data_IF_328317443255
#
_entry.id   IF_328317443255
#
_cell.length_a   1.000
_cell.length_b   1.000
_cell.length_c   1.000
_cell.angle_alpha   90.00
_cell.angle_beta   90.00
_cell.angle_gamma   90.00
#
_symmetry.space_group_name_H-M   'P 1'
#
loop_
_entity.id
_entity.type
_entity.pdbx_description
1 polymer ?
#
# COMPACT_ATOMS: atom_id res chain seq x y z
N UNK A 1 -22.85 23.57 2.40
CA UNK A 1 -20.84 23.32 2.04
C UNK A 1 -21.12 22.87 0.50
N UNK A 2 -20.47 23.91 -0.05
CA UNK A 2 -20.54 23.49 -1.57
C UNK A 2 -19.68 22.29 -1.96
N UNK A 3 -19.99 21.62 -2.79
CA UNK A 3 -19.52 19.69 -2.59
C UNK A 3 -17.99 19.98 -3.74
N UNK A 4 -18.17 21.32 -4.37
CA UNK A 4 -17.10 22.04 -5.16
C UNK A 4 -15.44 22.12 -4.36
N UNK A 5 -16.10 22.44 -3.19
CA UNK A 5 -15.03 23.09 -2.08
C UNK A 5 -14.26 21.93 -1.19
N UNK A 6 -15.43 21.11 -1.44
CA UNK A 6 -14.85 20.07 -0.26
C UNK A 6 -13.66 19.05 -1.19
N UNK A 7 -14.30 18.87 -2.39
CA UNK A 7 -13.38 17.68 -3.47
C UNK A 7 -11.75 18.89 -3.53
N UNK A 8 -12.16 20.57 -4.28
CA UNK A 8 -10.77 20.96 -4.06
C UNK A 8 -9.87 20.81 -3.19
N UNK A 9 -10.48 21.14 -2.01
CA UNK A 9 -9.65 21.02 -0.53
C UNK A 9 -8.97 19.75 0.01
N UNK A 10 -9.87 18.45 -0.43
CA UNK A 10 -9.67 17.04 -0.40
C UNK A 10 -8.26 16.76 -1.31
N UNK A 11 -7.82 17.30 -2.46
CA UNK A 11 -7.59 17.23 -3.56
C UNK A 11 -6.47 17.76 -3.11
N UNK A 12 -6.36 19.26 -2.80
CA UNK A 12 -5.18 19.99 -2.44
C UNK A 12 -4.04 18.59 -1.03
N UNK A 13 -5.03 18.89 0.16
CA UNK A 13 -4.40 17.47 1.16
C UNK A 13 -4.16 16.50 0.66
N UNK A 14 -4.46 15.55 -0.44
CA UNK A 14 -3.97 14.12 -1.05
C UNK A 14 -2.92 14.81 -1.50
N UNK A 15 -2.56 15.88 -2.46
CA UNK A 15 -1.26 16.42 -2.93
C UNK A 15 -0.24 16.61 -2.41
N UNK A 16 -0.46 17.20 -0.53
CA UNK A 16 0.30 17.72 -0.11
C UNK A 16 1.11 16.35 0.57
N UNK A 17 -0.05 15.37 0.82
CA UNK A 17 0.18 14.26 1.80
C UNK A 17 0.81 13.62 0.59
N UNK A 18 1.18 13.15 -0.65
CA UNK A 18 1.46 12.55 -1.32
C UNK A 18 3.31 13.14 -1.76
N UNK A 19 3.18 14.33 -1.64
CA UNK A 19 4.60 14.85 -1.68
C UNK A 19 5.27 15.18 -0.48
N UNK A 20 4.50 15.34 0.21
CA UNK A 20 5.50 15.34 2.05
C UNK A 20 6.00 13.84 2.37
N UNK A 21 4.82 12.70 2.23
CA UNK A 21 5.45 11.36 1.77
C UNK A 21 6.58 10.87 1.24
N UNK A 22 6.66 11.24 -0.30
CA UNK A 22 7.57 11.04 -1.06
C UNK A 22 9.08 11.37 -0.86
N UNK A 23 8.92 13.00 -0.48
CA UNK A 23 9.95 13.59 -0.05
C UNK A 23 10.78 12.75 0.66
N UNK A 24 9.98 12.50 2.27
CA UNK A 24 10.57 12.09 3.22
C UNK A 24 11.20 10.81 3.45
N UNK A 25 10.48 9.76 2.21
CA UNK A 25 11.03 8.41 2.17
C UNK A 25 12.35 8.70 1.07
N UNK A 26 11.99 9.37 0.25
CA UNK A 26 13.27 9.96 -0.64
C UNK A 26 14.70 10.30 -0.02
N UNK A 27 14.82 10.82 1.26
CA UNK A 27 15.86 11.39 1.92
C UNK A 27 15.98 9.83 2.93
N UNK A 28 14.32 9.35 3.38
CA UNK A 28 15.25 8.12 3.97
C UNK A 28 16.20 7.30 3.24
N UNK A 29 15.65 6.70 1.96
CA UNK A 29 16.55 5.88 1.13
C UNK A 29 18.05 6.77 0.43
N UNK A 30 18.20 8.12 0.41
CA UNK A 30 19.33 8.78 0.65
C UNK A 30 20.52 8.24 1.49
N UNK A 31 19.84 8.58 3.04
CA UNK A 31 20.24 8.28 4.24
C UNK A 31 20.95 7.01 4.27
N UNK A 32 19.98 5.96 4.06
CA UNK A 32 20.28 4.44 4.57
C UNK A 32 20.79 3.58 3.45
N UNK A 33 20.69 4.47 1.99
CA UNK A 33 21.76 3.89 1.21
C UNK A 33 23.59 3.99 1.35
N UNK A 34 23.65 5.14 2.17
CA UNK A 34 25.07 5.52 2.92
C UNK A 34 25.55 4.19 3.59
N UNK A 35 24.87 4.08 4.31
CA UNK A 35 24.96 2.90 5.62
C UNK A 35 24.86 1.57 5.59
N UNK A 36 24.25 1.10 4.71
CA UNK A 36 23.81 -0.65 4.58
C UNK A 36 24.22 -0.67 2.87
N UNK A 37 24.91 -2.26 2.24
CA UNK A 37 25.49 -2.78 1.48
C UNK A 37 23.61 -2.65 0.70
N UNK A 38 24.46 -2.77 -0.48
CA UNK A 38 23.06 -2.48 -1.78
C UNK A 38 22.28 -3.98 -1.81
N UNK A 39 22.83 -5.25 -1.45
CA UNK A 39 22.49 -6.25 -0.79
C UNK A 39 20.99 -6.56 -0.46
N UNK A 40 21.46 -5.59 0.46
CA UNK A 40 20.30 -5.52 1.83
C UNK A 40 18.61 -4.83 1.22
N UNK A 41 19.11 -3.45 0.20
CA UNK A 41 18.31 -3.26 -0.61
C UNK A 41 17.69 -4.38 -1.52
N UNK A 42 18.29 -5.03 -2.01
CA UNK A 42 17.54 -6.25 -3.03
C UNK A 42 16.97 -7.10 -2.17
N UNK A 43 17.33 -7.87 -1.02
CA UNK A 43 16.72 -8.63 -0.43
C UNK A 43 15.28 -8.09 0.04
N UNK A 44 15.54 -6.48 0.58
CA UNK A 44 14.40 -6.07 0.85
C UNK A 44 13.14 -5.92 -0.17
N UNK A 45 13.53 -5.76 -1.22
CA UNK A 45 12.65 -5.60 -2.58
C UNK A 45 12.58 -6.80 -3.21
N UNK A 46 13.07 -8.32 -3.18
CA UNK A 46 11.98 -9.68 -2.71
C UNK A 46 10.96 -9.63 -1.75
N UNK A 47 11.49 -9.53 -0.79
CA UNK A 47 10.55 -9.70 0.55
C UNK A 47 9.32 -8.81 -0.16
N UNK A 48 9.51 -7.27 -0.28
CA UNK A 48 8.19 -6.16 -0.33
C UNK A 48 7.77 -7.16 -1.45
N UNK A 49 7.79 -7.57 -2.47
CA UNK A 49 7.30 -8.12 -3.56
C UNK A 49 6.54 -9.42 -3.40
N UNK A 50 6.83 -10.19 -2.31
CA UNK A 50 6.37 -11.30 -1.75
C UNK A 50 4.56 -10.50 -0.57
N UNK A 51 5.67 -9.74 -0.05
CA UNK A 51 4.14 -9.01 0.84
C UNK A 51 3.15 -8.49 -0.41
N UNK A 52 3.83 -7.44 -0.95
CA UNK A 52 2.86 -6.83 -2.13
C UNK A 52 1.57 -7.61 -2.81
N UNK A 53 2.61 -9.38 -3.10
CA UNK A 53 1.67 -10.04 -4.14
C UNK A 53 0.41 -10.42 -3.08
N UNK A 54 0.74 -11.14 -1.90
CA UNK A 54 0.37 -11.63 -1.02
C UNK A 54 -1.01 -10.55 -0.57
N UNK A 55 -0.67 -9.23 -0.45
CA UNK A 55 -1.40 -8.08 -0.05
C UNK A 55 -3.13 -8.28 -0.96
N UNK A 56 -2.24 -8.49 -2.51
CA UNK A 56 -3.60 -8.71 -3.47
C UNK A 56 -4.72 -9.26 -2.89
N UNK A 57 -4.30 -10.45 -2.00
CA UNK A 57 -5.23 -11.67 -1.60
C UNK A 57 -6.22 -11.18 -0.34
N UNK A 58 -5.53 -10.34 0.58
CA UNK A 58 -5.93 -9.57 1.62
C UNK A 58 -7.00 -8.47 1.27
N UNK A 59 -6.92 -7.96 0.18
CA UNK A 59 -7.67 -6.79 0.20
C UNK A 59 -9.23 -7.93 -0.95
N UNK A 60 -8.75 -8.92 -1.51
CA UNK A 60 -9.32 -9.38 -2.52
C UNK A 60 -11.01 -8.58 -2.59
N UNK A 61 -10.68 -7.76 -3.49
CA UNK A 61 -11.50 -6.06 -3.93
C UNK A 61 -12.51 -5.69 -2.32
N UNK A 62 -12.13 -5.95 -1.39
CA UNK A 62 -13.07 -5.10 -0.30
C UNK A 62 -13.46 -3.76 -0.20
N UNK A 63 -12.20 -3.85 -0.64
CA UNK A 63 -11.75 -1.99 -0.15
C UNK A 63 -12.90 -0.74 -1.83
N UNK A 64 -13.15 -1.27 -2.88
CA UNK A 64 -13.21 -1.00 -4.15
C UNK A 64 -14.61 -1.60 -3.67
N UNK A 65 -15.31 -2.54 -3.28
CA UNK A 65 -16.79 -3.03 -2.62
C UNK A 65 -17.38 -2.03 -1.58
N UNK A 66 -16.21 -1.80 -0.45
CA UNK A 66 -16.78 -0.84 0.47
C UNK A 66 -16.95 0.65 -0.36
N UNK A 67 -16.04 1.16 -1.18
CA UNK A 67 -16.03 2.31 -2.00
C UNK A 67 -17.70 2.21 -2.68
N UNK A 68 -17.93 1.25 -3.02
CA UNK A 68 -19.14 1.05 -4.33
C UNK A 68 -20.70 1.03 -3.57
N UNK A 69 -20.63 0.12 -2.48
CA UNK A 69 -21.75 0.16 -1.34
C UNK A 69 -21.78 1.26 -0.80
N UNK A 70 -22.57 2.63 -0.81
CA UNK A 70 -22.85 4.11 0.19
C UNK A 70 -23.77 3.26 1.65
N UNK A 71 -25.02 2.53 1.20
CA UNK A 71 -25.21 2.42 2.21
C UNK A 71 -24.78 0.92 3.23
N UNK A 72 -24.06 0.85 3.40
CA UNK A 72 -23.77 -0.64 4.15
C UNK A 72 -23.53 -0.56 5.54
N UNK A 73 -24.34 -1.19 6.11
CA UNK A 73 -24.61 -1.26 7.64
C UNK A 73 -23.75 -1.82 8.99
N UNK A 74 -23.60 -1.43 9.45
CA UNK A 74 -22.87 -1.74 10.85
C UNK A 74 -22.48 -3.45 11.13
N UNK A 75 -23.47 -4.13 10.39
CA UNK A 75 -23.44 -5.27 10.67
C UNK A 75 -22.28 -5.97 9.28
N UNK A 76 -22.65 -5.58 8.00
CA UNK A 76 -21.94 -6.11 6.85
C UNK A 76 -20.80 -5.18 7.07
N UNK A 77 -20.72 -4.12 7.78
CA UNK A 77 -18.70 -3.69 8.34
C UNK A 77 -18.12 -4.75 9.18
N UNK A 78 -18.79 -5.27 10.18
CA UNK A 78 -18.53 -6.15 11.19
C UNK A 78 -18.20 -7.50 10.52
N UNK A 79 -19.22 -8.38 9.78
CA UNK A 79 -18.74 -9.30 8.77
C UNK A 79 -17.12 -9.14 8.01
N UNK A 80 -17.30 -8.26 7.00
CA UNK A 80 -15.80 -7.96 6.54
C UNK A 80 -15.01 -7.41 7.48
N UNK A 81 -15.06 -7.19 8.45
CA UNK A 81 -13.56 -6.86 9.52
C UNK A 81 -13.88 -8.49 9.66
N UNK A 82 -14.26 -9.25 10.15
CA UNK A 82 -13.90 -10.46 10.59
C UNK A 82 -13.17 -11.32 9.83
N UNK A 83 -14.25 -11.47 8.47
CA UNK A 83 -13.12 -12.19 7.03
C UNK A 83 -11.59 -11.52 6.61
N UNK A 84 -11.83 -10.46 7.34
CA UNK A 84 -10.60 -10.10 6.72
C UNK A 84 -9.41 -10.70 7.67
N UNK A 85 -9.77 -10.15 9.07
CA UNK A 85 -8.73 -10.81 10.04
C UNK A 85 -8.16 -12.00 9.79
N UNK A 86 -9.23 -13.15 9.29
CA UNK A 86 -9.48 -14.68 9.13
C UNK A 86 -8.37 -14.88 7.75
N UNK A 87 -8.61 -14.32 6.95
CA UNK A 87 -7.73 -13.96 5.95
C UNK A 87 -6.46 -13.59 6.29
N UNK A 88 -6.39 -12.79 6.61
CA UNK A 88 -4.97 -11.81 7.21
C UNK A 88 -4.16 -12.92 7.59
N UNK A 89 -4.87 -13.31 8.78
CA UNK A 89 -3.84 -14.54 9.47
C UNK A 89 -3.54 -16.03 9.01
N UNK A 90 -4.93 -16.84 7.63
CA UNK A 90 -4.63 -17.55 6.87
C UNK A 90 -3.13 -17.21 5.95
N UNK A 91 -3.74 -16.23 5.45
CA UNK A 91 -2.44 -15.61 4.74
C UNK A 91 -0.93 -15.43 5.22
N UNK A 92 -0.57 -14.77 6.21
CA UNK A 92 0.17 -15.00 7.24
C UNK A 92 0.69 -16.45 7.17
N UNK A 93 0.10 -16.93 8.10
CA UNK A 93 0.12 -18.91 7.97
C UNK A 93 0.95 -19.40 6.65
N UNK A 94 0.27 -18.98 5.98
CA UNK A 94 0.59 -19.79 3.88
C UNK A 94 2.06 -19.01 3.79
N UNK A 95 1.99 -18.23 3.92
CA UNK A 95 3.57 -16.82 3.49
C UNK A 95 4.56 -17.86 4.80
N UNK A 96 4.54 -17.57 6.13
CA UNK A 96 5.44 -18.61 6.68
C UNK A 96 5.76 -19.74 6.23
N UNK A 97 4.79 -20.47 5.94
CA UNK A 97 5.30 -21.95 5.15
C UNK A 97 5.55 -22.12 4.32
N UNK A 98 5.53 -20.93 3.18
CA UNK A 98 6.21 -20.55 1.98
C UNK A 98 7.30 -20.29 2.32
N UNK A 99 7.68 -19.49 2.99
CA UNK A 99 8.92 -18.92 3.05
C UNK A 99 10.77 -19.61 2.41
N UNK A 100 10.68 -21.07 3.03
CA UNK A 100 11.66 -21.45 2.85
C UNK A 100 11.93 -22.07 0.98
N UNK A 101 10.67 -22.24 0.79
CA UNK A 101 10.81 -22.34 -0.50
C UNK A 101 11.32 -21.06 -1.07
N UNK A 102 10.57 -20.30 -0.80
CA UNK A 102 10.97 -18.29 -1.89
C UNK A 102 12.57 -18.48 -1.10
N UNK A 103 13.27 -18.98 -0.40
CA UNK A 103 14.71 -18.52 0.23
C UNK A 103 15.56 -19.40 -0.14
N UNK A 104 15.34 -21.01 -0.77
CA UNK A 104 15.60 -22.09 -1.60
C UNK A 104 15.78 -21.49 -2.83
N UNK A 105 14.21 -20.67 -3.47
CA UNK A 105 14.14 -20.50 -4.84
C UNK A 105 15.34 -19.56 -5.28
N UNK A 106 15.92 -18.42 -4.59
CA UNK A 106 16.67 -17.40 -4.82
C UNK A 106 17.84 -17.56 -4.32
N UNK A 107 18.22 -18.40 -3.98
CA UNK A 107 19.54 -18.82 -2.86
C UNK A 107 19.54 -17.98 -1.58
N UNK A 108 19.26 -17.83 -0.90
CA UNK A 108 19.38 -16.18 -0.33
C UNK A 108 18.51 -16.28 1.84
N UNK A 109 19.60 -17.13 2.61
CA UNK A 109 18.88 -17.38 3.38
C UNK A 109 18.47 -16.50 4.19
N UNK A 110 18.44 -15.02 4.13
CA UNK A 110 18.18 -14.45 4.90
C UNK A 110 16.86 -13.82 4.90
N UNK A 111 16.08 -14.35 3.17
CA UNK A 111 14.41 -14.16 3.42
C UNK A 111 14.06 -15.44 4.14
N UNK A 112 14.67 -16.37 4.87
CA UNK A 112 13.77 -17.41 5.92
C UNK A 112 13.11 -16.13 6.90
N UNK A 113 14.05 -15.09 7.65
CA UNK A 113 14.05 -14.46 8.82
C UNK A 113 12.89 -13.05 8.30
N UNK A 114 13.23 -12.84 7.39
CA UNK A 114 12.70 -11.32 6.87
C UNK A 114 11.62 -11.06 6.55
N UNK A 115 10.87 -12.72 5.45
CA UNK A 115 9.65 -12.27 4.67
C UNK A 115 8.69 -12.76 6.31
N UNK A 116 9.16 -13.68 7.15
CA UNK A 116 7.95 -13.75 7.96
C UNK A 116 7.83 -12.41 8.77
N UNK A 117 9.11 -11.85 8.95
CA UNK A 117 8.71 -10.01 10.02
C UNK A 117 7.72 -9.47 9.39
N UNK A 118 8.47 -8.99 8.13
CA UNK A 118 7.47 -8.36 6.89
C UNK A 118 6.09 -8.67 6.95
N UNK A 119 5.70 -9.88 6.78
CA UNK A 119 4.44 -11.07 7.05
C UNK A 119 3.80 -10.56 7.90
N UNK A 120 3.92 -9.98 9.09
CA UNK A 120 3.17 -9.54 10.00
C UNK A 120 2.36 -8.16 9.54
N UNK A 121 2.42 -7.55 8.56
CA UNK A 121 2.39 -6.73 7.64
C UNK A 121 0.83 -6.74 7.37
N UNK A 122 0.43 -8.56 6.85
CA UNK A 122 -1.00 -8.87 6.47
C UNK A 122 -1.76 -9.14 7.87
N UNK A 123 -1.56 -9.07 8.85
CA UNK A 123 -1.91 -9.19 10.30
C UNK A 123 -2.58 -7.39 10.60
N UNK A 124 -1.45 -6.58 10.62
CA UNK A 124 -1.63 -5.33 10.75
C UNK A 124 -2.58 -4.91 9.94
N UNK A 125 -2.22 -5.03 8.40
CA UNK A 125 -2.78 -4.30 7.65
C UNK A 125 -4.59 -4.37 7.71
N UNK A 126 -5.00 -6.19 7.95
CA UNK A 126 -6.24 -6.56 8.10
C UNK A 126 -7.07 -6.14 9.14
N UNK A 127 -6.52 -5.50 10.26
CA UNK A 127 -6.98 -4.42 11.41
C UNK A 127 -7.47 -2.95 11.10
N UNK A 128 -6.32 -2.64 10.24
CA UNK A 128 -7.00 -1.42 9.32
C UNK A 128 -7.51 -0.68 8.39
N UNK A 129 -7.26 -1.22 7.38
CA UNK A 129 -7.48 -1.40 6.03
C UNK A 129 -8.87 -0.89 5.87
N UNK A 130 -9.68 -2.11 6.37
CA UNK A 130 -11.29 -1.36 6.70
C UNK A 130 -11.74 -0.09 6.86
N UNK A 131 -11.48 0.08 7.72
CA UNK A 131 -11.66 1.82 8.41
C UNK A 131 -11.02 3.10 7.55
N UNK A 132 -9.80 2.60 6.62
CA UNK A 132 -8.86 3.52 5.71
C UNK A 132 -10.07 3.83 4.63
N UNK A 133 -10.69 2.36 3.78
CA UNK A 133 -11.56 2.41 3.14
C UNK A 133 -13.00 3.46 3.60
N UNK A 134 -13.26 3.41 4.68
CA UNK A 134 -14.50 4.11 5.09
C UNK A 134 -14.16 5.33 5.65
N UNK A 135 -12.92 5.74 5.52
CA UNK A 135 -12.26 7.10 5.72
C UNK A 135 -12.67 7.71 3.97
N UNK A 136 -12.28 6.85 3.29
CA UNK A 136 -11.96 7.71 1.93
C UNK A 136 -13.44 7.77 1.24
N UNK A 137 -14.47 6.51 1.31
CA UNK A 137 -15.77 6.56 1.08
C UNK A 137 -16.39 7.85 1.78
N UNK A 138 -15.82 8.29 2.98
CA UNK A 138 -16.39 9.72 3.45
C UNK A 138 -15.85 10.40 2.94
N UNK A 139 -15.17 10.72 2.35
CA UNK A 139 -13.61 11.82 1.20
C UNK A 139 -13.09 12.82 2.69
N UNK A 140 -12.80 12.02 4.21
CA UNK A 140 -12.02 12.24 5.04
C UNK A 140 -10.55 12.76 4.72
N UNK A 141 -9.88 12.73 3.67
CA UNK A 141 -8.73 12.63 3.22
C UNK A 141 -7.44 13.59 3.94
N UNK A 142 -8.09 14.47 4.80
CA UNK A 142 -7.14 15.08 5.05
C UNK A 142 -6.97 14.29 6.09
N UNK A 143 -7.90 13.56 7.58
CA UNK A 143 -7.52 12.96 7.91
C UNK A 143 -6.45 11.95 7.70
N UNK A 144 -7.19 11.21 6.66
CA UNK A 144 -6.10 9.83 6.09
C UNK A 144 -4.43 10.67 6.13
N UNK A 145 -4.41 11.61 5.22
CA UNK A 145 -3.19 12.16 5.09
C UNK A 145 -1.84 12.42 6.36
N UNK A 146 -2.97 13.23 7.21
CA UNK A 146 -2.25 13.37 8.73
C UNK A 146 -1.90 11.94 9.22
N UNK A 147 -2.57 11.19 9.18
CA UNK A 147 -2.20 9.29 10.05
C UNK A 147 -1.26 9.19 9.36
N UNK A 148 -0.88 9.14 7.76
CA UNK A 148 -0.25 8.79 6.82
C UNK A 148 1.66 9.52 7.52
N UNK A 149 1.41 10.36 6.73
CA UNK A 149 2.42 11.25 7.20
C UNK A 149 2.84 11.25 8.76
N UNK A 150 2.43 11.16 9.97
CA UNK A 150 2.71 11.44 11.15
C UNK A 150 3.21 9.94 11.32
N UNK A 151 2.91 8.76 11.02
CA UNK A 151 3.11 7.21 10.93
C UNK A 151 5.03 7.70 9.87
N UNK A 152 5.05 7.85 8.52
CA UNK A 152 5.88 7.81 8.39
C UNK A 152 7.11 8.58 9.00
N UNK A 153 6.94 9.91 9.69
CA UNK A 153 7.80 10.57 10.48
C UNK A 153 8.48 9.45 11.49
N UNK A 154 7.63 8.82 12.10
CA UNK A 154 7.99 7.87 13.47
C UNK A 154 8.90 6.85 12.82
N UNK A 155 8.36 6.01 11.29
CA UNK A 155 8.97 5.24 10.52
C UNK A 155 10.75 5.84 9.97
N UNK A 156 10.64 6.78 9.98
CA UNK A 156 11.65 7.70 9.27
C UNK A 156 12.70 7.71 10.22
N UNK A 157 12.43 8.38 11.77
CA UNK A 157 13.51 8.56 13.01
C UNK A 157 14.00 7.57 13.47
N UNK A 158 12.75 6.27 13.36
CA UNK A 158 13.11 4.98 13.75
C UNK A 158 14.08 4.41 13.15
N UNK A 159 14.26 4.48 11.70
CA UNK A 159 15.27 3.82 10.34
C UNK A 159 16.59 4.52 10.65
N UNK A 160 16.66 5.70 11.43
CA UNK A 160 17.85 6.20 11.27
C UNK A 160 18.02 5.85 12.44
N UNK A 161 17.59 5.96 13.49
CA UNK A 161 18.09 5.44 15.18
C UNK A 161 18.44 3.95 15.03
N UNK A 162 17.96 3.18 14.27
CA UNK A 162 18.32 1.61 13.90
C UNK A 162 19.70 1.75 13.49
N UNK A 163 19.63 2.35 12.00
CA UNK A 163 20.99 2.41 11.16
C UNK A 163 22.29 2.87 11.83
N UNK A 164 22.15 4.12 12.93
CA UNK A 164 23.56 4.70 13.57
C UNK A 164 23.30 3.39 14.69
N UNK A 165 22.59 2.44 15.12
CA UNK A 165 22.99 1.29 16.10
C UNK A 165 23.44 0.98 15.85
N UNK A 166 24.01 0.49 14.06
CA UNK A 166 24.41 -0.92 13.14
C UNK A 166 23.23 -2.10 13.20
N UNK A 167 22.03 -1.93 13.27
CA UNK A 167 20.92 -2.79 12.78
C UNK A 167 20.89 -3.44 11.65
N UNK A 168 21.79 -3.27 10.86
CA UNK A 168 21.82 -3.43 9.69
C UNK A 168 20.45 -3.51 8.89
N UNK A 169 20.52 -4.52 7.95
CA UNK A 169 19.32 -4.62 7.46
C UNK A 169 18.02 -4.37 8.09
N UNK A 170 17.73 -4.79 8.71
CA UNK A 170 16.60 -4.54 10.25
C UNK A 170 15.88 -3.27 10.30
N UNK A 171 16.98 -2.23 10.08
CA UNK A 171 16.82 -0.50 9.56
C UNK A 171 16.16 -0.30 8.68
N UNK A 172 15.69 -1.23 7.72
CA UNK A 172 14.92 -1.06 6.53
C UNK A 172 14.01 -2.03 6.94
N UNK A 173 13.43 -2.33 7.76
CA UNK A 173 12.54 -3.88 8.21
C UNK A 173 11.64 -3.24 9.07
N UNK A 174 12.00 -2.89 10.10
CA UNK A 174 11.25 -2.09 11.64
C UNK A 174 10.68 -0.73 11.09
N UNK A 175 11.27 0.15 10.37
CA UNK A 175 10.35 0.89 9.98
C UNK A 175 9.05 0.55 9.16
N UNK A 176 9.17 -0.24 8.33
CA UNK A 176 7.63 -0.48 7.72
C UNK A 176 6.74 -1.25 8.63
N UNK A 177 6.92 -2.05 9.24
CA UNK A 177 6.29 -2.99 10.61
C UNK A 177 5.43 -1.62 11.51
N UNK A 178 6.44 -0.57 11.45
CA UNK A 178 6.15 0.18 12.83
C UNK A 178 5.25 0.98 12.30
N UNK A 179 5.13 1.81 10.93
CA UNK A 179 4.28 2.55 10.10
C UNK A 179 3.24 1.98 9.51
N UNK A 180 3.13 0.96 9.40
CA UNK A 180 1.34 0.20 9.33
C UNK A 180 0.99 0.23 10.67
N UNK A 181 1.62 -0.25 11.66
CA UNK A 181 1.17 -0.54 12.83
C UNK A 181 0.74 0.36 13.31
N UNK A 182 1.35 1.70 13.53
CA UNK A 182 0.89 2.92 13.53
C UNK A 182 -0.90 3.51 12.87
N UNK A 183 -0.29 3.58 11.61
CA UNK A 183 -1.41 4.22 10.43
C UNK A 183 -2.64 3.16 10.98
N UNK A 184 -2.53 1.48 10.75
CA UNK A 184 -4.15 0.90 10.98
C UNK A 184 -4.42 1.08 12.31
N UNK A 185 -3.67 1.15 13.52
CA UNK A 185 -4.12 1.52 14.88
C UNK A 185 -4.65 3.22 14.92
N UNK A 186 -4.34 3.79 14.01
CA UNK A 186 -4.76 5.46 14.06
C UNK A 186 -5.97 5.43 13.09
N UNK A 187 -6.12 4.58 12.25
CA UNK A 187 -7.53 4.56 11.05
C UNK A 187 -8.69 3.73 11.91
N UNK A 188 -8.54 2.50 12.90
CA UNK A 188 -9.44 2.13 13.57
C UNK A 188 -9.80 2.69 14.71
N UNK A 189 -8.65 3.53 15.62
CA UNK A 189 -9.71 4.54 16.79
C UNK A 189 -9.94 5.49 16.48
N UNK A 190 -10.03 6.02 14.46
CA UNK A 190 -10.72 7.51 14.37
C UNK A 190 -12.25 6.74 13.90
N UNK A 191 -12.24 5.70 13.76
CA UNK A 191 -13.95 5.07 13.03
C UNK A 191 -14.40 4.04 13.97
N UNK A 192 -13.72 3.78 15.13
CA UNK A 192 -14.41 2.49 15.55
C UNK A 192 -15.55 3.31 16.33
N UNK A 193 -15.99 4.75 17.15
CA UNK A 193 -16.89 5.30 17.52
C UNK A 193 -17.88 5.17 16.39
N UNK A 194 -17.45 6.05 15.25
CA UNK A 194 -19.03 5.80 14.34
C UNK A 194 -19.40 4.81 13.65
N UNK A 195 -18.64 3.66 13.20
CA UNK A 195 -18.71 2.14 13.26
C UNK A 195 -17.99 0.82 14.17
N UNK A 196 -19.37 0.87 15.08
CA UNK A 196 -18.48 -0.03 15.97
C UNK A 196 -18.59 -1.75 15.25
N UNK A 197 -17.07 -2.33 15.75
CA UNK A 197 -17.40 -3.75 14.98
C UNK A 197 -17.91 -4.33 16.31
N UNK A 198 -18.99 -5.35 16.30
CA UNK A 198 -19.95 -6.03 16.61
C UNK A 198 -19.61 -7.75 16.69
N UNK A 199 -19.02 -8.60 17.35
CA UNK A 199 -18.89 -9.80 17.36
C UNK A 199 -19.81 -10.52 16.46
N UNK A 200 -20.47 -10.06 15.41
CA UNK A 200 -21.29 -10.45 13.83
C UNK A 200 -20.75 -10.87 12.89
N UNK A 201 -20.74 -12.06 12.54
CA UNK A 201 -20.36 -12.37 11.30
C UNK A 201 -21.42 -12.98 10.43
N UNK A 202 -22.08 -12.88 9.11
CA UNK A 202 -23.13 -13.70 8.37
C UNK A 202 -22.25 -13.56 6.83
N UNK A 203 -22.07 -14.62 6.17
CA UNK A 203 -21.76 -15.10 5.45
C UNK A 203 -22.59 -14.19 4.25
N UNK A 204 -24.35 -14.02 4.23
CA UNK A 204 -24.82 -13.52 3.54
C UNK A 204 -24.71 -11.97 3.67
N UNK A 205 -24.01 -11.57 4.12
CA UNK A 205 -23.63 -9.56 4.60
C UNK A 205 -22.28 -9.69 3.36
N UNK A 206 -21.65 -10.39 3.27
CA UNK A 206 -20.40 -10.38 2.94
C UNK A 206 -20.46 -10.68 1.19
N UNK A 207 -21.53 -11.80 1.28
CA UNK A 207 -21.35 -12.14 -0.53
C UNK A 207 -21.33 -10.99 -1.78
N UNK A 208 -22.13 -9.66 -1.51
CA UNK A 208 -22.64 -9.24 -2.16
C UNK A 208 -21.12 -8.24 -2.58
N UNK A 209 -20.07 -8.36 -1.45
CA UNK A 209 -19.19 -7.31 -1.24
C UNK A 209 -17.77 -8.37 -2.44
N UNK A 210 -17.91 -9.24 -2.27
CA UNK A 210 -16.89 -10.51 -2.63
C UNK A 210 -17.14 -10.77 -4.38
N UNK A 211 -18.41 -10.57 -4.76
CA UNK A 211 -18.89 -10.89 -6.27
C UNK A 211 -18.14 -9.45 -6.39
N UNK A 212 -17.90 -8.49 -6.28
CA UNK A 212 -17.23 -7.28 -6.90
C UNK A 212 -15.81 -7.44 -6.87
N UNK A 213 -15.04 -8.19 -5.78
CA UNK A 213 -13.70 -8.00 -5.67
C UNK A 213 -13.31 -8.97 -6.42
N UNK A 214 -13.99 -10.17 -7.01
CA UNK A 214 -13.02 -11.21 -7.72
C UNK A 214 -12.58 -10.45 -9.34
N UNK A 215 -13.60 -9.86 -9.98
CA UNK A 215 -13.43 -9.20 -10.77
C UNK A 215 -11.73 -8.05 -10.89
N UNK A 216 -12.18 -7.39 -9.90
CA UNK A 216 -10.44 -6.45 -9.41
C UNK A 216 -9.22 -7.24 -8.88
N UNK A 217 -9.94 -8.10 -8.21
CA UNK A 217 -8.64 -9.38 -8.13
C UNK A 217 -7.97 -10.05 -9.20
N UNK A 218 -8.45 -10.49 -10.31
CA UNK A 218 -7.77 -10.84 -11.18
C UNK A 218 -7.29 -9.67 -12.65
N UNK A 219 -7.78 -7.92 -12.33
CA UNK A 219 -7.13 -7.45 -12.95
C UNK A 219 -5.73 -7.18 -12.39
N UNK A 220 -5.70 -7.09 -10.82
CA UNK A 220 -4.35 -6.68 -9.94
C UNK A 220 -3.45 -7.61 -9.69
N UNK A 221 -3.85 -9.09 -10.09
CA UNK A 221 -2.70 -10.05 -10.34
C UNK A 221 -2.15 -9.98 -11.49
N UNK A 222 -3.07 -9.54 -12.63
CA UNK A 222 -2.28 -9.12 -14.28
C UNK A 222 -1.22 -7.59 -14.24
N UNK A 223 -1.35 -7.20 -13.29
CA UNK A 223 -1.10 -5.59 -13.60
C UNK A 223 0.00 -5.83 -12.67
N UNK A 224 0.00 -6.25 -11.11
CA UNK A 224 1.07 -6.80 -10.68
C UNK A 224 2.20 -7.69 -11.15
N UNK A 225 2.28 -8.55 -11.91
CA UNK A 225 3.37 -9.51 -12.68
C UNK A 225 3.37 -8.66 -14.03
N UNK A 226 3.05 -7.69 -14.15
CA UNK A 226 3.27 -6.35 -15.37
C UNK A 226 4.49 -5.75 -14.98
N UNK A 227 4.22 -5.10 -13.67
CA UNK A 227 4.99 -4.10 -12.94
C UNK A 227 6.27 -4.64 -12.31
N UNK A 228 6.38 -6.06 -11.87
CA UNK A 228 7.16 -6.70 -10.94
C UNK A 228 7.99 -8.02 -11.24
N UNK A 229 7.84 -8.33 -12.68
CA UNK A 229 8.19 -9.10 -13.01
C UNK A 229 9.90 -9.07 -13.40
N UNK A 230 9.97 -7.98 -13.50
CA UNK A 230 11.55 -7.25 -13.56
C UNK A 230 12.67 -7.39 -12.54
N UNK A 231 12.05 -7.11 -11.28
CA UNK A 231 12.62 -7.66 -9.67
C UNK A 231 12.78 -9.07 -9.43
N UNK A 232 11.51 -9.87 -10.01
CA UNK A 232 11.41 -11.17 -10.07
C UNK A 232 12.47 -11.90 -10.79
N UNK A 233 12.92 -11.64 -12.05
CA UNK A 233 13.74 -12.18 -12.92
C UNK A 233 15.81 -11.64 -12.44
N UNK A 234 15.41 -9.96 -12.16
CA UNK A 234 16.85 -9.71 -11.75
C UNK A 234 17.21 -10.18 -10.14
N UNK A 235 16.25 -10.86 -9.71
CA UNK A 235 16.57 -10.87 -8.25
C UNK A 235 17.29 -12.49 -8.44
N UNK A 236 16.56 -13.41 -9.47
CA UNK A 236 16.89 -14.60 -9.78
C UNK A 236 18.48 -14.37 -10.38
N UNK A 237 18.88 -14.05 -11.69
CA UNK A 237 19.35 -14.43 -12.12
C UNK A 237 20.81 -13.77 -12.05
N UNK A 238 20.67 -12.73 -11.54
CA UNK A 238 22.11 -11.15 -11.40
C UNK A 238 22.08 -11.28 -9.50
N UNK A 239 21.28 -11.78 -9.11
CA UNK A 239 21.77 -11.66 -7.38
C UNK A 239 21.08 -10.09 -7.01
N UNK A 240 21.13 -10.16 -5.61
CA UNK A 240 20.79 -9.05 -4.68
C UNK A 240 21.37 -7.82 -4.66
N UNK A 241 22.95 -8.22 -4.83
CA UNK A 241 23.68 -6.95 -5.28
C UNK A 241 22.95 -6.08 -6.01
N UNK A 242 22.84 -6.68 -7.24
CA UNK A 242 22.82 -5.95 -8.63
C UNK A 242 20.86 -5.34 -8.38
N UNK A 243 20.31 -6.43 -7.72
CA UNK A 243 18.67 -5.94 -7.61
C UNK A 243 18.83 -4.94 -6.82
N UNK A 244 19.73 -4.76 -5.84
CA UNK A 244 19.14 -3.75 -4.62
C UNK A 244 19.60 -2.18 -5.45
N UNK A 245 20.44 -2.05 -6.29
CA UNK A 245 21.02 -0.79 -7.46
C UNK A 245 19.84 -0.40 -7.86
N UNK A 246 19.40 -1.62 -8.82
CA UNK A 246 18.07 -2.07 -9.66
C UNK A 246 16.48 -1.17 -8.62
N UNK A 247 16.48 -2.19 -7.55
CA UNK A 247 15.61 -1.56 -6.88
C UNK A 247 15.69 -0.31 -6.30
N UNK A 248 16.48 0.45 -5.82
CA UNK A 248 16.77 1.87 -5.40
C UNK A 248 16.28 2.83 -6.63
N UNK A 249 17.03 2.60 -7.60
CA UNK A 249 16.81 3.48 -8.98
C UNK A 249 14.97 3.42 -9.22
N UNK A 250 14.68 2.11 -9.47
CA UNK A 250 13.28 2.24 -9.50
C UNK A 250 12.78 3.02 -8.86
N UNK A 251 12.73 2.58 -7.30
CA UNK A 251 12.04 2.84 -6.42
C UNK A 251 11.92 4.73 -6.68
N UNK A 252 13.31 5.51 -6.96
CA UNK A 252 13.25 7.00 -7.14
C UNK A 252 12.34 7.29 -8.30
N UNK A 253 12.72 6.63 -9.05
CA UNK A 253 11.75 7.25 -10.61
C UNK A 253 10.33 6.86 -10.57
N UNK A 254 9.89 5.78 -10.18
CA UNK A 254 8.35 5.63 -9.64
C UNK A 254 8.19 6.84 -9.09
N UNK A 255 8.86 7.27 -7.89
CA UNK A 255 8.22 8.19 -6.51
C UNK A 255 7.99 9.65 -7.34
N UNK A 256 8.61 9.91 -8.72
CA UNK A 256 8.39 10.99 -8.86
C UNK A 256 7.67 10.97 -9.83
N UNK A 257 7.59 9.80 -10.55
CA UNK A 257 6.23 9.50 -11.41
C UNK A 257 5.13 9.54 -10.57
N UNK A 258 4.49 9.23 -9.46
CA UNK A 258 3.63 9.05 -8.24
C UNK A 258 3.37 10.64 -8.06
N UNK A 259 4.43 11.30 -7.79
CA UNK A 259 4.26 12.84 -7.89
C UNK A 259 3.47 13.21 -9.00
N UNK A 260 4.04 13.22 -10.26
CA UNK A 260 3.28 13.71 -11.72
C UNK A 260 2.05 13.11 -11.88
N UNK A 261 1.87 11.79 -11.86
CA UNK A 261 0.49 11.17 -12.43
C UNK A 261 -0.60 11.73 -11.82
N UNK A 262 -0.89 11.93 -10.13
CA UNK A 262 -1.57 12.39 -9.90
C UNK A 262 -2.29 13.76 -10.49
N UNK A 263 -1.07 14.80 -10.45
CA UNK A 263 -1.63 16.19 -11.40
C UNK A 263 -1.91 15.92 -12.64
N UNK A 264 -1.46 15.49 -13.03
CA UNK A 264 -1.77 14.77 -14.96
C UNK A 264 -3.56 14.69 -14.70
N UNK A 265 -3.67 13.40 -13.94
CA UNK A 265 -4.65 12.27 -14.49
C UNK A 265 -5.60 13.31 -13.64
N UNK A 266 -5.87 13.78 -12.22
CA UNK A 266 -6.97 14.92 -11.81
C UNK A 266 -7.09 16.35 -12.77
N UNK A 267 -6.17 16.79 -13.47
CA UNK A 267 -6.24 18.08 -14.08
C UNK A 267 -7.09 18.16 -15.35
N UNK A 268 -6.11 17.25 -15.84
CA UNK A 268 -6.41 16.89 -17.50
C UNK A 268 -7.17 16.15 -17.62
N UNK A 269 -7.50 14.92 -17.25
CA UNK A 269 -8.99 14.04 -17.19
C UNK A 269 -10.55 14.88 -17.20
N UNK A 270 -10.57 15.67 -16.10
CA UNK A 270 -11.97 16.42 -16.05
C UNK A 270 -11.85 17.10 -17.06
N UNK A 271 -10.81 18.25 -17.46
CA UNK A 271 -10.39 19.34 -18.29
C UNK A 271 -10.95 18.74 -19.98
N UNK A 272 -10.09 17.41 -20.47
CA UNK A 272 -10.51 16.88 -21.45
C UNK A 272 -11.91 16.43 -21.58
N UNK A 273 -12.48 16.23 -20.43
CA UNK A 273 -14.21 15.56 -21.13
C UNK A 273 -14.73 16.76 -20.71
N UNK A 274 -14.94 17.97 -20.71
CA UNK A 274 -15.31 19.19 -21.26
C UNK A 274 -15.72 19.14 -22.47
N UNK A 275 -14.99 18.95 -23.28
CA UNK A 275 -14.76 19.18 -24.47
C UNK A 275 -14.69 18.30 -25.46
N UNK A 276 -15.12 16.63 -24.93
CA UNK A 276 -15.55 15.32 -25.48
C UNK A 276 -16.32 15.27 -26.59
N UNK A 277 -16.53 16.43 -26.96
CA UNK A 277 -17.92 16.71 -28.11
C UNK A 277 -17.12 17.83 -29.22
N UNK A 278 -15.93 18.29 -28.72
CA UNK A 278 -15.66 19.03 -29.61
C UNK A 278 -14.27 18.77 -30.04
N UNK A 279 -14.40 17.88 -31.63
CA UNK A 279 -13.15 17.18 -31.90
C UNK A 279 -12.05 18.04 -32.14
N UNK A 280 -12.62 19.61 -32.47
CA UNK A 280 -11.37 20.40 -33.38
C UNK A 280 -10.70 21.30 -32.36
N UNK A 281 -11.30 21.59 -30.85
CA UNK A 281 -10.64 21.98 -29.54
C UNK A 281 -9.99 21.17 -28.97
N UNK A 282 -10.22 19.40 -29.17
CA UNK A 282 -9.55 18.46 -28.60
C UNK A 282 -7.87 18.07 -29.18
N UNK A 283 -7.93 18.26 -30.72
CA UNK A 283 -7.22 18.16 -31.04
C UNK A 283 -5.99 19.57 -31.29
N UNK A 284 -6.86 20.91 -30.86
CA UNK A 284 -5.90 21.99 -30.40
C UNK A 284 -5.32 21.79 -29.41
N UNK A 285 -5.90 20.82 -27.77
CA UNK A 285 -5.16 21.01 -26.90
C UNK A 285 -4.10 19.54 -26.71
N UNK A 286 -4.14 18.92 -27.88
CA UNK A 286 -3.37 17.60 -27.36
C UNK A 286 -2.25 17.63 -28.25
N UNK A 287 -1.71 18.89 -29.17
CA UNK A 287 -0.68 19.46 -30.17
C UNK A 287 -0.04 20.40 -29.09
#
# INVERSE_FOLDING_TARGET
>A
MNIKNILLKGIGWSAFTILGRSSIQLIQIAILARFLPKESFGILAISLLVIQFTNIFLDAGFTSAILHFQNATNKQYSSIYWINICIGLLLYALLYVTTPLISVFYNEIFLNNIIPILGLNLIINSIGRQHKAILQKDLKLKTIGLIEIFSIIIGFFLSIYLVYNNYGIYSLIYPVITIALISNILFLITNIKKYPISLFFSWYDVKPFFNIGVYTLLSTILDFFSRQMDIIIIGKILGFEILGVYSLCKQVILKVFHIINPIMTNVFTPFLSKFQNEKEKLEKYYK
#
